data_IF_327159494305
#
_entry.id   IF_327159494305
#
_cell.length_a   1.000
_cell.length_b   1.000
_cell.length_c   1.000
_cell.angle_alpha   90.00
_cell.angle_beta   90.00
_cell.angle_gamma   90.00
#
_symmetry.space_group_name_H-M   'P 1'
#
loop_
_entity.id
_entity.type
_entity.pdbx_description
1 polymer ?
#
# COMPACT_ATOMS: atom_id res chain seq x y z
N UNK A 1 -32.81 -21.64 -4.23
CA UNK A 1 -32.96 -20.81 -2.60
C UNK A 1 -31.47 -19.87 -3.07
N UNK A 2 -31.59 -18.71 -3.21
CA UNK A 2 -30.47 -18.23 -3.68
C UNK A 2 -29.62 -17.25 -2.30
N UNK A 3 -28.94 -18.04 -1.82
CA UNK A 3 -28.41 -17.34 -0.94
C UNK A 3 -27.08 -16.37 -0.98
N UNK A 4 -27.59 -14.98 -1.15
CA UNK A 4 -26.86 -14.24 -1.27
C UNK A 4 -24.91 -14.47 -0.86
N UNK A 5 -24.41 -14.21 -2.07
CA UNK A 5 -23.06 -13.49 -2.14
C UNK A 5 -23.02 -12.39 -1.24
N UNK A 6 -22.62 -12.44 0.06
CA UNK A 6 -21.84 -12.08 1.11
C UNK A 6 -20.30 -11.77 0.70
N UNK A 7 -19.94 -11.82 -0.56
CA UNK A 7 -18.47 -11.02 -0.79
C UNK A 7 -18.69 -9.92 0.24
N UNK A 8 -18.01 -9.50 1.42
CA UNK A 8 -17.13 -7.94 1.72
C UNK A 8 -16.98 -7.33 1.10
N UNK A 9 -17.52 -6.47 0.91
CA UNK A 9 -17.29 -4.93 -0.01
C UNK A 9 -16.51 -3.83 0.51
N UNK A 10 -15.22 -3.32 -0.12
CA UNK A 10 -14.21 -3.10 0.42
C UNK A 10 -13.67 -1.82 1.46
N UNK A 11 -13.80 -1.83 2.72
CA UNK A 11 -14.06 -1.23 3.73
C UNK A 11 -12.71 -1.06 4.00
N UNK A 12 -11.65 -1.74 3.84
CA UNK A 12 -10.62 -2.43 4.57
C UNK A 12 -9.84 -1.20 3.76
N UNK A 13 -10.05 -1.02 2.35
CA UNK A 13 -8.59 -0.04 1.52
C UNK A 13 -9.39 1.35 1.55
N UNK A 14 -10.69 1.94 2.38
CA UNK A 14 -10.36 3.50 2.31
C UNK A 14 -9.99 4.07 3.22
N UNK A 15 -9.70 3.21 4.69
CA UNK A 15 -9.04 3.36 5.78
C UNK A 15 -7.56 3.34 5.56
N UNK A 16 -7.64 2.48 4.92
CA UNK A 16 -6.21 2.49 4.82
C UNK A 16 -5.26 3.66 4.07
N UNK A 17 -6.26 4.53 2.98
CA UNK A 17 -5.45 5.72 2.08
C UNK A 17 -6.08 7.00 2.77
N UNK A 18 -7.38 6.70 3.50
CA UNK A 18 -7.14 8.02 4.95
C UNK A 18 -5.71 8.14 5.37
N UNK A 19 -5.92 6.64 6.01
CA UNK A 19 -4.28 6.51 7.35
C UNK A 19 -3.36 6.74 6.37
N UNK A 20 -2.95 6.74 5.12
CA UNK A 20 -1.76 6.97 4.57
C UNK A 20 -1.52 8.70 3.93
N UNK A 21 -2.76 9.03 3.66
CA UNK A 21 -2.79 10.71 3.35
C UNK A 21 -2.16 11.44 4.61
N UNK A 22 -3.16 10.93 5.48
CA UNK A 22 -2.41 11.69 7.34
C UNK A 22 -0.83 11.76 7.49
N UNK A 23 -0.56 10.21 7.08
CA UNK A 23 1.22 10.51 7.53
C UNK A 23 1.91 10.98 5.94
N UNK A 24 1.62 11.45 4.93
CA UNK A 24 2.08 11.79 4.31
C UNK A 24 1.67 13.71 4.57
N UNK A 25 0.52 13.72 4.92
CA UNK A 25 0.73 15.64 5.37
C UNK A 25 1.52 15.69 6.65
N UNK A 26 1.73 14.73 7.53
CA UNK A 26 2.58 14.78 8.79
C UNK A 26 3.88 14.89 8.06
N UNK A 27 4.24 14.44 7.38
CA UNK A 27 5.85 14.27 6.96
C UNK A 27 5.90 15.45 6.30
N UNK A 28 5.16 16.34 5.30
CA UNK A 28 5.00 17.18 4.43
C UNK A 28 5.63 18.43 5.12
N UNK A 29 4.04 18.39 6.56
CA UNK A 29 4.31 20.06 7.58
C UNK A 29 6.23 19.99 7.89
N UNK A 30 6.35 18.24 8.54
CA UNK A 30 7.99 18.36 8.72
C UNK A 30 8.87 18.91 7.85
N UNK A 31 8.99 18.35 6.94
CA UNK A 31 9.76 18.98 5.89
C UNK A 31 9.61 20.15 5.56
N UNK A 32 8.44 21.29 5.38
CA UNK A 32 7.87 22.51 4.66
C UNK A 32 8.61 23.31 6.57
N UNK A 33 8.52 23.14 7.39
CA UNK A 33 9.00 24.04 8.75
C UNK A 33 10.05 23.58 9.08
N UNK A 34 10.93 22.86 8.46
CA UNK A 34 12.40 22.61 8.14
C UNK A 34 12.97 21.72 9.86
N UNK A 35 11.92 20.96 10.07
CA UNK A 35 11.99 19.72 11.13
C UNK A 35 12.44 18.77 11.04
N UNK A 36 13.67 18.64 9.85
CA UNK A 36 13.84 17.21 9.25
C UNK A 36 14.59 16.39 9.88
N UNK A 37 15.28 17.28 10.91
CA UNK A 37 16.61 16.84 11.88
C UNK A 37 16.18 15.74 13.12
N UNK A 38 14.60 15.61 13.15
CA UNK A 38 14.10 15.09 14.62
C UNK A 38 13.85 14.31 14.43
N UNK A 39 13.50 13.10 15.33
CA UNK A 39 13.43 12.01 15.81
C UNK A 39 11.77 11.68 14.84
N UNK A 40 10.96 12.75 15.16
CA UNK A 40 9.86 12.78 14.81
C UNK A 40 9.53 12.54 13.19
N UNK A 41 10.52 12.93 12.29
CA UNK A 41 10.56 13.16 11.11
C UNK A 41 10.94 11.55 10.66
N UNK A 42 12.29 10.96 11.28
CA UNK A 42 12.52 9.94 10.76
C UNK A 42 11.65 8.76 11.14
N UNK A 43 10.81 8.91 12.24
CA UNK A 43 10.20 7.95 12.40
C UNK A 43 8.22 8.21 11.35
N UNK A 44 8.05 8.99 11.04
CA UNK A 44 7.13 9.34 9.88
C UNK A 44 7.54 8.90 8.55
N UNK A 45 9.08 9.22 8.30
CA UNK A 45 9.39 9.06 6.70
C UNK A 45 9.40 7.30 6.62
N UNK A 46 10.10 6.75 7.70
CA UNK A 46 10.11 5.24 7.83
C UNK A 46 8.20 4.52 7.97
N UNK A 47 7.85 5.10 8.59
CA UNK A 47 6.07 4.26 8.39
C UNK A 47 5.93 4.68 7.24
N UNK A 48 5.59 6.16 6.26
CA UNK A 48 5.47 6.66 4.89
C UNK A 48 5.96 5.15 3.95
N UNK A 49 7.37 4.91 4.12
CA UNK A 49 8.24 4.22 3.02
C UNK A 49 7.74 2.79 3.48
N UNK A 50 7.79 2.02 4.62
CA UNK A 50 6.80 0.55 4.89
C UNK A 50 5.73 0.79 3.75
N UNK A 51 4.66 1.58 4.32
CA UNK A 51 3.31 1.46 3.56
C UNK A 51 3.19 1.66 1.89
N UNK A 52 4.11 2.60 1.23
CA UNK A 52 4.66 2.67 0.39
C UNK A 52 4.80 1.42 -0.32
N UNK A 53 6.05 1.47 0.07
CA UNK A 53 6.28 -0.40 -0.19
C UNK A 53 5.03 -1.50 -0.42
N UNK A 54 4.78 -1.70 1.01
CA UNK A 54 3.90 -2.32 0.78
C UNK A 54 2.46 -2.45 0.01
N UNK A 55 2.23 -1.51 -0.35
CA UNK A 55 0.96 -1.34 -1.56
C UNK A 55 1.34 -1.06 -3.12
N UNK A 56 2.98 -0.97 -3.03
CA UNK A 56 2.91 -1.22 -4.54
C UNK A 56 4.23 -2.00 -4.75
N UNK A 57 5.34 -2.09 -3.87
CA UNK A 57 5.84 -3.44 -3.95
C UNK A 57 5.54 -4.90 -3.98
N UNK A 58 3.92 -4.87 -4.14
CA UNK A 58 3.60 -6.19 -4.32
C UNK A 58 3.43 -6.23 -6.03
N UNK A 59 3.12 -5.17 -6.38
CA UNK A 59 3.26 -5.12 -7.70
C UNK A 59 3.85 -6.09 -8.89
N UNK A 60 5.16 -6.66 -8.22
CA UNK A 60 6.00 -7.63 -9.09
C UNK A 60 5.32 -9.20 -9.10
N UNK A 61 4.14 -9.00 -8.68
CA UNK A 61 2.99 -10.25 -8.78
C UNK A 61 2.27 -10.01 -10.06
N UNK A 62 3.10 -9.92 -10.90
CA UNK A 62 2.43 -9.96 -12.93
C UNK A 62 2.31 -11.41 -12.80
N UNK A 63 1.15 -11.53 -13.49
CA UNK A 63 0.34 -12.85 -13.61
C UNK A 63 2.19 -14.14 -13.84
N UNK A 64 2.33 -14.74 -13.11
CA UNK A 64 3.18 -16.12 -14.00
C UNK A 64 2.04 -16.53 -14.85
N UNK A 65 2.74 -15.90 -16.42
CA UNK A 65 2.30 -17.14 -17.57
C UNK A 65 2.92 -18.18 -17.31
N UNK A 66 2.23 -19.17 -16.27
CA UNK A 66 2.71 -20.52 -16.25
C UNK A 66 2.87 -21.13 -18.17
N UNK A 67 4.27 -20.81 -18.58
CA UNK A 67 4.38 -21.45 -19.72
C UNK A 67 4.20 -22.94 -20.10
N UNK A 68 3.12 -23.14 -19.73
CA UNK A 68 2.55 -24.59 -20.46
C UNK A 68 3.24 -24.78 -21.34
N UNK A 69 4.17 -25.31 -21.44
CA UNK A 69 5.32 -26.33 -22.51
C UNK A 69 4.40 -27.71 -22.44
N UNK A 70 2.93 -27.44 -23.22
CA UNK A 70 2.32 -28.35 -23.57
C UNK A 70 1.87 -28.74 -24.82
N UNK A 71 1.92 -29.63 -25.28
CA UNK A 71 1.61 -29.88 -27.18
C UNK A 71 2.77 -29.53 -28.02
N UNK A 72 3.86 -30.53 -28.10
CA UNK A 72 4.29 -31.28 -29.82
C UNK A 72 4.86 -31.93 -29.59
N UNK A 73 4.16 -33.17 -29.21
CA UNK A 73 4.91 -34.95 -29.48
C UNK A 73 3.73 -35.62 -29.84
#
# INVERSE_FOLDING_TARGET
>A
MNLADASPAPAEQETASASDFTLLEGLYQLTVTGHTDEWEFERLNNAVYERLLSSYGDSDNGPRITQTNAMLD
#
